data_IF_759986558688
#
_entry.id   IF_759986558688
#
_cell.length_a   1.000
_cell.length_b   1.000
_cell.length_c   1.000
_cell.angle_alpha   90.00
_cell.angle_beta   90.00
_cell.angle_gamma   90.00
#
_symmetry.space_group_name_H-M   'P 1'
#
loop_
_entity.id
_entity.type
_entity.pdbx_description
1 polymer ?
#
# COMPACT_ATOMS: atom_id res chain seq x y z
N UNK A 1 71.19 28.85 20.15
CA UNK A 1 70.89 29.88 19.16
C UNK A 1 71.91 29.67 17.83
N UNK A 2 71.23 29.89 17.07
CA UNK A 2 71.17 29.91 15.44
C UNK A 2 71.44 28.96 14.54
N UNK A 3 70.24 28.02 13.78
CA UNK A 3 70.17 28.39 12.00
C UNK A 3 70.86 27.35 11.17
N UNK A 4 70.09 26.38 10.44
CA UNK A 4 69.61 26.20 9.63
C UNK A 4 70.82 26.36 8.31
N UNK A 5 70.74 25.25 7.37
CA UNK A 5 69.82 25.73 5.70
C UNK A 5 70.01 24.27 5.20
N UNK A 6 68.93 23.76 4.97
CA UNK A 6 68.65 23.51 3.26
C UNK A 6 69.65 21.96 2.66
N UNK A 7 69.23 21.09 2.06
CA UNK A 7 68.85 21.32 0.49
C UNK A 7 68.32 20.13 0.35
N UNK A 8 67.33 19.38 0.11
CA UNK A 8 66.73 18.99 -1.04
C UNK A 8 66.29 17.73 -1.78
N UNK A 9 65.01 17.48 -1.69
CA UNK A 9 64.69 16.52 -2.96
C UNK A 9 64.71 14.76 -2.85
N UNK A 10 63.78 14.34 -2.92
CA UNK A 10 63.33 12.89 -3.29
C UNK A 10 61.88 12.66 -3.35
N UNK A 11 60.90 12.60 -4.38
CA UNK A 11 59.47 12.45 -4.49
C UNK A 11 59.80 10.93 -4.75
N UNK A 12 58.82 9.79 -4.93
CA UNK A 12 58.27 8.27 -5.01
C UNK A 12 57.61 7.73 -4.30
N UNK A 13 56.66 7.77 -4.43
CA UNK A 13 55.19 7.25 -5.47
C UNK A 13 54.85 6.13 -5.24
N UNK A 14 53.58 5.62 -4.80
CA UNK A 14 52.84 4.41 -5.18
C UNK A 14 53.80 2.92 -3.96
N UNK A 15 52.45 2.84 -3.45
CA UNK A 15 51.96 1.28 -4.10
C UNK A 15 50.45 1.07 -3.14
N UNK A 16 49.98 1.00 -4.03
CA UNK A 16 48.27 0.60 -4.29
C UNK A 16 47.93 -0.50 -3.58
N UNK A 17 47.37 -1.00 -2.89
CA UNK A 17 46.38 -2.58 -2.60
C UNK A 17 45.32 -2.33 -1.17
N UNK A 18 44.45 -2.37 -2.06
CA UNK A 18 43.82 -3.25 -3.40
C UNK A 18 42.90 -4.01 -2.86
N UNK A 19 41.82 -4.00 -2.06
CA UNK A 19 40.84 -4.69 -1.77
C UNK A 19 39.22 -4.06 -1.71
N UNK A 20 39.14 -3.88 -3.20
CA UNK A 20 37.82 -3.29 -3.59
C UNK A 20 36.69 -4.78 -3.55
N UNK A 21 35.89 -5.15 -2.06
CA UNK A 21 35.40 -6.24 -2.21
C UNK A 21 34.01 -5.78 -2.83
N UNK A 22 33.73 -5.96 -4.20
CA UNK A 22 32.56 -5.98 -5.22
C UNK A 22 31.57 -6.76 -4.48
N UNK A 23 30.79 -6.57 -3.48
CA UNK A 23 29.57 -7.39 -3.60
C UNK A 23 28.43 -6.81 -4.30
N UNK A 24 28.45 -6.90 -5.31
CA UNK A 24 27.88 -7.25 -6.28
C UNK A 24 26.18 -7.95 -5.84
N UNK A 25 25.71 -6.88 -4.51
CA UNK A 25 24.42 -7.56 -4.13
C UNK A 25 23.41 -7.79 -5.26
N UNK A 26 22.85 -9.01 -5.22
CA UNK A 26 21.43 -8.68 -6.41
C UNK A 26 20.83 -8.46 -5.59
N UNK A 27 20.91 -6.48 -6.29
CA UNK A 27 19.18 -5.93 -5.88
C UNK A 27 18.02 -6.61 -6.70
N UNK A 28 17.64 -7.26 -5.49
CA UNK A 28 16.13 -7.70 -6.99
C UNK A 28 15.41 -6.29 -6.51
N UNK A 29 15.35 -5.75 -8.00
CA UNK A 29 14.53 -4.61 -8.15
C UNK A 29 13.36 -4.90 -7.81
N UNK A 30 13.32 -4.08 -6.80
CA UNK A 30 11.63 -4.08 -6.16
C UNK A 30 10.28 -3.26 -7.37
N UNK A 31 9.50 -4.27 -7.43
CA UNK A 31 8.67 -3.52 -8.56
C UNK A 31 7.40 -3.02 -7.81
N UNK A 32 7.31 -1.81 -7.64
CA UNK A 32 6.18 -1.05 -6.82
C UNK A 32 4.88 -0.64 -7.88
N UNK A 33 3.55 -0.96 -7.37
CA UNK A 33 2.59 -0.92 -8.59
C UNK A 33 1.95 -1.71 -9.36
N UNK A 34 2.68 -3.01 -9.10
CA UNK A 34 2.30 -4.18 -9.96
C UNK A 34 1.19 -4.68 -9.80
N UNK A 35 0.41 -4.08 -8.84
CA UNK A 35 -0.69 -4.86 -8.83
C UNK A 35 -1.16 -4.03 -7.49
N UNK A 36 -2.77 -3.74 -7.90
CA UNK A 36 -3.50 -3.05 -7.00
C UNK A 36 -4.93 -3.87 -6.28
N UNK A 37 -4.85 -3.44 -5.18
CA UNK A 37 -5.94 -3.93 -4.29
C UNK A 37 -7.49 -2.97 -4.07
N UNK A 38 -8.29 -3.15 -5.28
CA UNK A 38 -9.55 -2.02 -5.30
C UNK A 38 -10.32 -2.21 -4.06
N UNK A 39 -11.06 -1.07 -3.41
CA UNK A 39 -11.94 -1.30 -2.59
C UNK A 39 -13.26 -0.12 -3.56
N UNK A 40 -14.32 -0.90 -3.28
CA UNK A 40 -15.40 -0.66 -4.71
C UNK A 40 -16.35 0.11 -3.67
N UNK A 41 -17.01 1.45 -4.36
CA UNK A 41 -17.95 1.89 -3.88
C UNK A 41 -19.61 0.70 -3.83
N UNK A 42 -20.07 0.67 -3.01
CA UNK A 42 -21.50 -0.19 -3.02
C UNK A 42 -22.80 0.22 -4.36
N UNK A 43 -22.34 1.62 -5.03
CA UNK A 43 -23.00 1.57 -6.44
C UNK A 43 -22.23 1.21 -7.29
N UNK A 44 -20.57 1.13 -7.01
CA UNK A 44 -19.59 0.62 -8.40
C UNK A 44 -19.26 2.21 -9.35
N UNK A 45 -19.79 2.99 -8.48
CA UNK A 45 -19.52 4.63 -9.34
C UNK A 45 -17.63 5.42 -8.90
N UNK A 46 -17.33 4.78 -7.86
CA UNK A 46 -15.80 4.53 -7.85
C UNK A 46 -14.97 3.60 -6.74
N UNK A 47 -13.42 3.56 -6.70
CA UNK A 47 -12.72 2.88 -5.86
C UNK A 47 -11.89 3.51 -5.90
N UNK A 48 -11.05 2.87 -4.58
CA UNK A 48 -9.58 3.48 -3.82
C UNK A 48 -8.90 2.57 -3.24
N UNK A 49 -7.71 2.43 -4.18
CA UNK A 49 -6.78 1.58 -3.44
C UNK A 49 -5.34 2.25 -2.96
N UNK A 50 -4.58 1.71 -2.07
CA UNK A 50 -3.27 1.63 -1.61
C UNK A 50 -2.18 1.58 -2.44
N UNK A 51 -1.27 1.85 -2.62
CA UNK A 51 0.42 2.07 -2.94
C UNK A 51 1.22 1.94 -1.74
N UNK A 52 1.75 0.07 -1.43
CA UNK A 52 2.90 0.36 -0.92
C UNK A 52 4.20 0.98 -1.66
N UNK A 53 4.81 1.45 -0.78
CA UNK A 53 6.06 2.32 -1.68
C UNK A 53 7.68 1.79 -1.32
N UNK A 54 8.76 2.32 -1.38
CA UNK A 54 9.65 1.80 -0.90
C UNK A 54 10.08 2.55 0.40
N UNK A 55 10.81 2.69 1.24
CA UNK A 55 10.84 2.84 2.53
C UNK A 55 9.95 2.86 3.44
N UNK A 56 8.88 2.25 3.53
CA UNK A 56 7.32 1.84 4.14
C UNK A 56 6.68 3.10 4.04
N UNK A 57 6.66 3.79 2.72
CA UNK A 57 5.53 5.18 2.04
C UNK A 57 4.60 4.55 1.33
N UNK A 58 3.24 5.39 1.92
CA UNK A 58 1.93 4.71 1.43
C UNK A 58 1.34 6.11 0.29
N UNK A 59 0.51 5.36 -0.84
CA UNK A 59 -0.14 7.10 -1.54
C UNK A 59 -1.49 5.98 -1.33
N UNK A 60 -2.83 6.86 -1.29
CA UNK A 60 -4.22 6.61 -1.15
C UNK A 60 -4.50 7.14 -2.56
N UNK A 61 -5.30 6.01 -3.30
CA UNK A 61 -5.49 6.87 -4.67
C UNK A 61 -7.19 6.54 -4.73
N UNK A 62 -8.04 7.10 -5.78
CA UNK A 62 -9.48 7.76 -5.94
C UNK A 62 -9.50 7.33 -6.91
N UNK A 63 -10.30 6.41 -7.80
CA UNK A 63 -10.79 6.52 -9.03
C UNK A 63 -12.13 6.14 -9.37
N UNK A 64 -12.37 7.92 -10.07
CA UNK A 64 -14.07 7.69 -10.22
C UNK A 64 -14.12 7.54 -11.68
N UNK A 65 -15.10 5.72 -11.92
CA UNK A 65 -15.10 5.61 -12.82
C UNK A 65 -16.35 6.29 -13.67
N UNK A 66 -17.04 6.68 -13.39
CA UNK A 66 -17.97 7.54 -14.56
C UNK A 66 -17.09 8.47 -15.48
N UNK A 67 -16.28 9.43 -14.62
CA UNK A 67 -15.50 10.31 -15.72
C UNK A 67 -14.14 10.35 -15.83
N UNK A 68 -13.95 8.53 -15.09
CA UNK A 68 -12.22 7.86 -15.86
C UNK A 68 -10.79 9.01 -15.36
N UNK A 69 -11.44 9.71 -14.04
CA UNK A 69 -10.71 9.94 -13.25
C UNK A 69 -9.59 9.91 -12.26
N UNK A 70 -8.51 9.61 -12.17
CA UNK A 70 -7.92 8.92 -11.23
C UNK A 70 -6.92 10.30 -10.99
N UNK A 71 -6.77 10.11 -9.18
CA UNK A 71 -6.35 11.65 -8.22
C UNK A 71 -5.86 10.65 -6.77
N UNK A 72 -5.15 11.26 -6.52
CA UNK A 72 -5.02 11.31 -4.71
C UNK A 72 -6.47 11.21 -4.55
N UNK A 73 -6.46 10.17 -2.84
CA UNK A 73 -7.83 9.80 -2.40
C UNK A 73 -8.27 11.26 -1.76
N UNK A 74 -7.37 11.61 -0.73
CA UNK A 74 -7.27 13.03 -0.27
C UNK A 74 -5.82 13.58 -0.11
N UNK A 75 -5.86 15.03 0.45
CA UNK A 75 -4.80 15.79 0.82
C UNK A 75 -3.80 15.36 2.08
N UNK A 76 -2.91 14.43 1.73
CA UNK A 76 -1.99 13.56 2.66
C UNK A 76 -1.50 14.20 3.73
N UNK A 77 -1.21 15.74 3.49
CA UNK A 77 -0.35 16.73 4.72
C UNK A 77 -1.00 17.14 5.20
N UNK A 78 -2.58 17.67 5.05
CA UNK A 78 -3.88 18.21 5.77
C UNK A 78 -4.27 16.96 6.52
N UNK A 79 -4.47 16.05 6.15
CA UNK A 79 -4.62 14.68 7.18
C UNK A 79 -3.54 14.20 8.06
N UNK A 80 -3.08 14.39 7.87
CA UNK A 80 -1.20 13.85 8.75
C UNK A 80 -1.49 14.96 9.66
N UNK A 81 -0.90 16.12 9.58
CA UNK A 81 -1.81 17.75 10.50
C UNK A 81 -2.49 17.43 11.16
N UNK A 82 -4.17 17.12 10.49
CA UNK A 82 -4.96 17.21 11.43
C UNK A 82 -5.17 15.51 12.36
N UNK A 83 -4.32 14.92 11.81
CA UNK A 83 -4.33 13.66 12.87
C UNK A 83 -3.69 13.42 14.09
N UNK A 84 -1.89 14.04 13.45
CA UNK A 84 -1.22 14.44 14.32
C UNK A 84 -1.64 15.53 15.75
N UNK A 85 -3.00 16.00 15.24
CA UNK A 85 -2.96 17.05 16.45
C UNK A 85 -3.71 16.14 17.53
N UNK A 86 -5.10 15.59 17.16
CA UNK A 86 -6.09 14.91 18.17
C UNK A 86 -5.19 14.05 18.59
N UNK A 87 -4.67 12.97 18.01
CA UNK A 87 -3.54 11.41 18.30
C UNK A 87 -2.28 12.14 19.66
N UNK A 88 -2.01 13.78 19.49
CA UNK A 88 -0.56 13.91 19.78
C UNK A 88 0.59 12.76 19.69
N UNK A 89 0.75 12.51 18.75
CA UNK A 89 1.63 11.42 17.88
C UNK A 89 2.00 11.89 16.51
N UNK A 90 3.23 11.82 16.53
CA UNK A 90 4.11 12.43 15.04
C UNK A 90 3.45 11.75 14.01
N UNK A 91 2.70 12.29 13.13
CA UNK A 91 2.27 11.50 12.06
C UNK A 91 2.84 11.97 11.25
N UNK A 92 3.09 11.23 9.81
CA UNK A 92 4.34 11.88 8.59
C UNK A 92 3.60 11.39 7.17
N UNK A 93 3.31 12.28 6.56
CA UNK A 93 2.13 12.69 5.57
C UNK A 93 2.66 11.47 4.47
N UNK A 94 3.74 10.73 4.23
CA UNK A 94 4.49 9.33 3.00
C UNK A 94 4.41 8.53 4.15
N UNK A 95 3.76 8.50 4.97
CA UNK A 95 3.73 7.20 5.42
C UNK A 95 2.41 7.14 7.00
N UNK A 96 1.33 7.33 6.30
CA UNK A 96 0.24 7.69 6.41
C UNK A 96 -0.40 6.04 7.50
N UNK A 97 -0.84 6.01 8.69
CA UNK A 97 -0.79 4.68 9.73
C UNK A 97 -2.25 4.13 9.65
N UNK A 98 -2.80 4.43 8.05
CA UNK A 98 -4.23 3.89 7.52
C UNK A 98 -4.43 2.89 7.50
N UNK A 99 -5.21 1.87 8.12
CA UNK A 99 -5.18 0.32 7.81
C UNK A 99 -6.68 -0.19 6.98
N UNK A 100 -7.88 0.59 7.39
CA UNK A 100 -9.24 0.39 6.54
C UNK A 100 -9.09 2.34 6.29
N UNK A 101 -9.84 2.09 4.86
CA UNK A 101 -10.33 3.65 4.23
C UNK A 101 -11.59 3.17 3.92
N UNK A 102 -12.51 4.08 3.76
CA UNK A 102 -13.89 4.32 3.46
C UNK A 102 -14.19 5.69 2.73
N UNK A 103 -15.10 6.00 2.00
CA UNK A 103 -15.88 7.43 1.61
C UNK A 103 -17.16 7.10 1.34
N UNK A 104 -18.00 8.60 2.06
CA UNK A 104 -19.08 9.33 1.65
C UNK A 104 -18.79 10.36 0.63
N UNK A 105 -18.92 9.80 -0.56
CA UNK A 105 -18.94 10.58 -1.67
C UNK A 105 -19.69 12.32 -1.48
N UNK A 106 -20.81 11.67 -1.07
CA UNK A 106 -21.52 12.74 -1.02
C UNK A 106 -21.98 13.60 0.04
N UNK A 107 -21.52 12.96 0.71
CA UNK A 107 -21.08 14.41 2.36
C UNK A 107 -19.54 14.18 2.31
N UNK A 108 -18.58 14.33 1.17
CA UNK A 108 -17.60 14.73 1.51
C UNK A 108 -17.11 14.14 2.80
N UNK A 109 -17.15 12.95 3.14
CA UNK A 109 -16.44 12.30 4.61
C UNK A 109 -15.98 11.16 4.04
N UNK A 110 -14.85 10.95 5.04
CA UNK A 110 -13.56 9.77 5.03
C UNK A 110 -13.38 9.54 6.09
N UNK A 111 -13.76 8.15 6.00
CA UNK A 111 -13.75 7.39 6.90
C UNK A 111 -12.77 6.12 7.30
N UNK A 112 -11.74 6.33 7.91
CA UNK A 112 -10.61 5.59 7.84
C UNK A 112 -10.20 5.15 9.79
N UNK A 113 -9.81 3.79 9.74
CA UNK A 113 -8.60 3.59 10.57
C UNK A 113 -7.07 3.75 11.02
N UNK A 114 -6.96 3.93 11.91
CA UNK A 114 -5.69 4.46 11.83
C UNK A 114 -5.58 4.27 13.92
N UNK A 115 -3.96 3.30 14.05
CA UNK A 115 -3.45 3.40 14.91
C UNK A 115 -4.89 2.52 16.68
N UNK A 116 -5.52 1.86 15.54
CA UNK A 116 -6.26 0.78 16.32
C UNK A 116 -7.49 1.41 16.61
N UNK A 117 -7.98 3.32 16.16
CA UNK A 117 -8.72 3.97 16.47
C UNK A 117 -9.82 3.92 15.12
N UNK A 118 -10.74 4.26 15.38
CA UNK A 118 -11.94 4.72 14.01
C UNK A 118 -11.90 5.87 14.01
N UNK A 119 -11.89 6.75 12.80
CA UNK A 119 -12.15 8.31 12.52
C UNK A 119 -13.33 8.81 11.65
N UNK A 120 -13.35 10.16 11.80
CA UNK A 120 -14.43 10.37 10.72
C UNK A 120 -13.64 11.62 10.29
N UNK A 121 -13.24 12.04 8.78
CA UNK A 121 -13.29 13.38 8.63
C UNK A 121 -13.76 14.02 7.59
N UNK A 122 -13.98 15.35 7.44
CA UNK A 122 -14.52 16.33 6.86
C UNK A 122 -13.69 16.31 6.03
N UNK A 123 -13.58 16.46 4.41
CA UNK A 123 -12.64 16.54 3.27
C UNK A 123 -12.92 17.78 2.89
N UNK A 124 -13.30 18.69 2.97
CA UNK A 124 -13.32 20.35 3.15
C UNK A 124 -12.59 20.95 3.95
N UNK A 125 -12.72 20.69 4.87
CA UNK A 125 -11.99 21.33 5.96
C UNK A 125 -10.69 20.26 6.93
N UNK A 126 -10.41 19.57 6.72
CA UNK A 126 -9.87 18.41 7.51
C UNK A 126 -10.09 18.51 8.66
N UNK A 127 -11.43 18.33 9.50
CA UNK A 127 -11.56 18.49 10.60
C UNK A 127 -12.10 16.61 10.94
N UNK A 128 -11.27 16.07 11.85
CA UNK A 128 -11.16 14.93 12.28
C UNK A 128 -12.37 14.39 13.50
N UNK A 129 -12.88 13.66 13.75
CA UNK A 129 -13.48 13.34 15.08
C UNK A 129 -13.18 11.47 15.01
N UNK A 130 -12.97 11.68 16.20
CA UNK A 130 -12.56 10.13 16.70
C UNK A 130 -14.23 9.50 17.29
N UNK A 131 -14.77 8.34 16.27
CA UNK A 131 -15.78 7.76 16.21
C UNK A 131 -15.96 5.80 16.93
N UNK A 132 -17.02 5.67 16.98
CA UNK A 132 -17.01 4.25 17.25
C UNK A 132 -17.46 3.26 15.81
N UNK A 133 -16.70 2.35 16.23
CA UNK A 133 -16.03 1.38 15.23
C UNK A 133 -17.79 1.15 14.64
N UNK A 134 -18.52 0.91 14.90
CA UNK A 134 -19.59 0.28 14.71
C UNK A 134 -20.58 1.64 13.35
N UNK A 135 -19.96 2.83 13.89
CA UNK A 135 -20.12 4.07 13.16
C UNK A 135 -19.31 3.58 10.95
N UNK A 136 -18.19 2.99 11.20
CA UNK A 136 -17.59 2.92 10.01
C UNK A 136 -18.76 2.25 8.96
N UNK A 137 -18.30 2.65 8.05
CA UNK A 137 -19.10 2.42 7.05
C UNK A 137 -18.98 1.02 6.47
N UNK A 138 -19.94 0.00 5.56
CA UNK A 138 -19.40 -0.83 4.87
C UNK A 138 -18.70 -2.19 5.87
N UNK A 139 -18.81 -2.15 7.16
CA UNK A 139 -18.44 -3.00 8.30
C UNK A 139 -20.22 -3.94 8.64
N UNK A 140 -20.26 -5.08 7.29
CA UNK A 140 -21.34 -5.54 7.65
C UNK A 140 -21.00 -6.54 9.16
N UNK A 141 -22.49 -6.84 9.62
CA UNK A 141 -22.10 -7.24 11.25
C UNK A 141 -21.50 -8.95 10.81
N UNK A 142 -20.60 -9.56 10.50
CA UNK A 142 -19.83 -10.56 9.97
C UNK A 142 -18.72 -11.26 10.61
N UNK A 143 -18.13 -10.11 11.65
CA UNK A 143 -17.32 -10.44 11.94
C UNK A 143 -16.66 -11.50 13.38
N UNK A 144 -17.70 -12.12 13.73
CA UNK A 144 -17.85 -13.81 14.38
C UNK A 144 -17.73 -14.92 13.84
N UNK A 145 -17.81 -14.99 12.48
CA UNK A 145 -17.10 -16.08 11.90
C UNK A 145 -15.64 -15.61 11.39
N UNK A 146 -15.06 -15.64 11.51
CA UNK A 146 -13.92 -16.14 11.24
C UNK A 146 -12.21 -16.19 12.30
N UNK A 147 -12.04 -16.92 13.27
CA UNK A 147 -11.42 -17.21 13.93
C UNK A 147 -10.49 -19.11 14.14
N UNK A 148 -10.96 -19.73 13.12
CA UNK A 148 -10.87 -20.75 12.39
C UNK A 148 -10.41 -21.41 11.26
N UNK A 149 -9.40 -20.40 10.16
CA UNK A 149 -8.49 -20.83 9.50
C UNK A 149 -7.67 -20.18 9.58
N UNK A 150 -6.62 -20.85 10.43
CA UNK A 150 -5.25 -20.56 10.73
C UNK A 150 -4.69 -21.76 10.24
N UNK A 151 -5.12 -22.20 9.07
CA UNK A 151 -4.62 -23.34 8.43
C UNK A 151 -5.20 -23.18 6.80
N UNK A 152 -4.87 -22.20 6.02
CA UNK A 152 -5.01 -22.54 4.36
C UNK A 152 -4.01 -21.74 4.01
N UNK A 153 -2.72 -21.58 4.33
CA UNK A 153 -1.70 -20.68 3.62
C UNK A 153 -0.88 -21.37 3.17
N UNK A 154 -1.03 -22.26 2.17
CA UNK A 154 -0.14 -22.91 1.08
C UNK A 154 -0.65 -23.71 0.15
N UNK A 155 -1.88 -23.06 -0.92
CA UNK A 155 -2.00 -23.58 -2.52
C UNK A 155 -2.09 -22.32 -2.93
N UNK A 156 -1.27 -21.90 -4.24
CA UNK A 156 -1.84 -21.17 -5.36
C UNK A 156 -2.78 -21.78 -6.13
N UNK A 157 -3.96 -21.07 -5.47
CA UNK A 157 -5.16 -21.35 -6.22
C UNK A 157 -4.46 -20.62 -8.19
N UNK A 158 -4.09 -21.55 -8.91
CA UNK A 158 -4.35 -21.41 -10.45
C UNK A 158 -5.94 -21.76 -10.52
N UNK A 159 -6.33 -20.51 -11.17
CA UNK A 159 -7.71 -20.74 -11.83
C UNK A 159 -7.61 -21.66 -12.80
N UNK A 160 -8.34 -23.08 -12.65
CA UNK A 160 -8.19 -24.21 -13.31
C UNK A 160 -9.48 -24.34 -13.87
N UNK A 161 -9.89 -23.34 -14.87
CA UNK A 161 -11.15 -23.69 -15.33
C UNK A 161 -11.91 -25.17 -15.58
N UNK A 162 -13.07 -25.58 -14.84
CA UNK A 162 -13.24 -26.88 -15.73
C UNK A 162 -13.20 -26.99 -16.92
N UNK A 163 -12.68 -28.12 -17.30
CA UNK A 163 -12.47 -28.17 -18.75
C UNK A 163 -13.57 -29.30 -19.44
N UNK A 164 -14.69 -29.92 -18.22
CA UNK A 164 -15.63 -30.05 -18.51
C UNK A 164 -17.32 -29.82 -19.28
N UNK A 165 -17.16 -28.53 -18.44
CA UNK A 165 -18.25 -27.64 -19.00
C UNK A 165 -18.22 -26.17 -19.55
N UNK A 166 -18.75 -25.68 -20.80
CA UNK A 166 -18.50 -24.66 -21.19
C UNK A 166 -18.84 -23.55 -20.55
N UNK A 167 -18.16 -22.28 -20.63
CA UNK A 167 -18.41 -20.76 -19.99
C UNK A 167 -19.81 -20.60 -19.92
N UNK A 168 -20.58 -20.78 -20.23
CA UNK A 168 -22.31 -20.49 -21.00
C UNK A 168 -23.75 -21.61 -20.04
N UNK A 169 -22.45 -22.64 -19.35
CA UNK A 169 -22.78 -23.75 -18.80
C UNK A 169 -23.78 -24.98 -19.72
N UNK A 170 -23.90 -24.82 -21.18
CA UNK A 170 -25.03 -25.30 -21.63
C UNK A 170 -24.54 -26.62 -22.65
N UNK A 171 -23.16 -27.01 -22.70
CA UNK A 171 -22.41 -27.77 -23.24
C UNK A 171 -21.75 -28.80 -21.96
N UNK A 172 -21.35 -29.61 -22.44
CA UNK A 172 -20.16 -30.85 -21.71
C UNK A 172 -19.71 -31.58 -22.75
N UNK A 173 -18.33 -32.08 -22.24
CA UNK A 173 -17.40 -33.34 -23.46
C UNK A 173 -17.57 -34.37 -22.55
N UNK A 174 -18.22 -35.18 -23.24
CA UNK A 174 -17.93 -36.60 -22.49
C UNK A 174 -17.22 -37.65 -23.73
N UNK A 175 -16.69 -38.33 -23.03
CA UNK A 175 -15.80 -39.17 -24.02
C UNK A 175 -16.76 -40.96 -23.70
N UNK A 176 -17.15 -41.72 -25.15
CA UNK A 176 -17.50 -42.65 -25.21
C UNK A 176 -16.77 -43.33 -26.03
N UNK A 177 -16.42 -44.43 -25.48
CA UNK A 177 -16.09 -45.77 -26.12
C UNK A 177 -14.35 -45.75 -26.94
N UNK A 178 -13.02 -46.38 -25.59
CA UNK A 178 -11.91 -45.76 -26.05
C UNK A 178 -11.88 -47.09 -27.21
N UNK A 179 -11.41 -46.41 -28.46
CA UNK A 179 -10.70 -47.72 -29.60
C UNK A 179 -9.19 -47.14 -29.70
#
# INVERSE_FOLDING_TARGET
>A
MKKNSKTIISKVLIFTLGFIASLSGISHANIYKSKINPQWSEDNSHFWYRNDLPKGAREFIFVDVEKGERRLAFNHKKLAESLSSITKAKTVSSNLPIDRLNFDVKKDELYFQAMGRTYKCDLNNYNISEIDKSQFPGQSKGSERDKTNKQKEQQTDSFKPSREVSPDGKWRAFIRDHN
#
